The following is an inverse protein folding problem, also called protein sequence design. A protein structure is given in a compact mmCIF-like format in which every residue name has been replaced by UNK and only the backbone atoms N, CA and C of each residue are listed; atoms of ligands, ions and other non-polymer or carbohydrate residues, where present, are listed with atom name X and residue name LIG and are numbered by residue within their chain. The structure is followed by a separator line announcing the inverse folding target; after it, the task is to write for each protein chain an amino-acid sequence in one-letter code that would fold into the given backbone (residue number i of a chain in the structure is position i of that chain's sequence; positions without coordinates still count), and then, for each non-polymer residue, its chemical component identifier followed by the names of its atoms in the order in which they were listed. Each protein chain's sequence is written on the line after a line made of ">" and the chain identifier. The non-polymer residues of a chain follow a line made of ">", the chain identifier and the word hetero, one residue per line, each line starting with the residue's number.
data_IF_926330341485
#
_entry.id   IF_926330341485
#
_cell.length_a   1.000
_cell.length_b   1.000
_cell.length_c   1.000
_cell.angle_alpha   90.00
_cell.angle_beta   90.00
_cell.angle_gamma   90.00
#
_symmetry.space_group_name_H-M   'P 1'
#
loop_
_entity.id
_entity.type
_entity.pdbx_description
1 polymer ?
#
# COMPACT_ATOMS: atom_id res chain seq x y z
N UNK A 1 -12.45 2.50 -23.62
CA UNK A 1 -11.36 2.45 -22.73
C UNK A 1 -10.60 1.38 -22.79
N UNK A 2 -9.42 2.00 -22.66
CA UNK A 2 -8.02 0.54 -22.89
C UNK A 2 -7.94 0.40 -21.12
N UNK A 3 -7.50 -0.87 -21.21
CA UNK A 3 -6.96 -1.44 -19.35
C UNK A 3 -5.48 -0.76 -19.28
N UNK A 4 -4.88 0.15 -18.66
CA UNK A 4 -3.31 -0.06 -18.32
C UNK A 4 -2.83 -1.28 -18.09
N UNK A 5 -1.91 -1.82 -18.47
CA UNK A 5 -1.63 -3.38 -18.01
C UNK A 5 -0.55 -3.09 -16.88
N UNK A 6 -0.20 -2.34 -17.08
CA UNK A 6 1.52 -1.83 -16.00
C UNK A 6 0.24 -2.19 -14.74
N UNK A 7 -0.46 -2.05 -14.46
CA UNK A 7 -0.56 -2.33 -13.06
C UNK A 7 -0.57 -3.77 -12.61
N UNK A 8 -0.08 -4.43 -13.33
CA UNK A 8 -0.56 -6.00 -13.02
C UNK A 8 1.06 -6.88 -12.50
N UNK A 9 2.00 -5.36 -12.64
CA UNK A 9 3.18 -5.75 -11.87
C UNK A 9 2.67 -5.18 -10.27
N UNK A 10 1.62 -4.62 -9.82
CA UNK A 10 1.76 -4.24 -8.37
C UNK A 10 0.97 -5.58 -7.70
N UNK A 11 0.56 -6.38 -8.60
CA UNK A 11 -0.37 -7.12 -7.84
C UNK A 11 0.50 -8.08 -6.30
N UNK A 12 1.84 -8.27 -6.83
CA UNK A 12 1.98 -8.85 -5.29
C UNK A 12 2.82 -7.02 -4.13
N UNK A 13 2.78 -6.31 -4.01
CA UNK A 13 2.63 -5.06 -3.63
C UNK A 13 0.98 -5.02 -3.00
N UNK A 14 0.24 -5.02 -4.00
CA UNK A 14 -1.31 -5.12 -3.48
C UNK A 14 -1.65 -6.40 -2.20
N UNK A 15 -1.19 -7.47 -2.22
CA UNK A 15 -1.20 -8.65 -1.47
C UNK A 15 -0.41 -8.85 -0.29
N UNK A 16 0.79 -7.72 -0.40
CA UNK A 16 1.31 -7.58 0.62
C UNK A 16 0.84 -6.56 2.00
N UNK A 17 0.14 -5.34 0.89
CA UNK A 17 -0.25 -4.21 1.76
C UNK A 17 -1.36 -4.67 2.32
N UNK A 18 -2.54 -4.90 1.30
CA UNK A 18 -3.82 -5.10 1.67
C UNK A 18 -3.92 -5.74 3.42
N UNK A 19 -3.84 -6.34 3.73
CA UNK A 19 -3.62 -6.95 4.75
C UNK A 19 -3.13 -6.17 5.96
N UNK A 20 -2.72 -5.08 6.09
CA UNK A 20 -2.48 -3.98 7.10
C UNK A 20 -3.14 -2.89 7.13
N UNK A 21 -4.17 -2.88 6.13
CA UNK A 21 -5.50 -2.23 6.47
C UNK A 21 -6.49 -2.42 7.95
N UNK A 22 -6.27 -4.02 8.23
CA UNK A 22 -7.05 -4.01 9.42
C UNK A 22 -6.41 -5.04 10.62
N UNK A 23 -5.12 -6.13 10.47
CA UNK A 23 -4.12 -6.71 10.70
C UNK A 23 -3.95 -6.13 12.09
N UNK A 24 -3.73 -5.06 12.78
CA UNK A 24 -3.22 -4.34 13.49
C UNK A 24 -4.35 -3.60 14.52
N UNK A 25 -5.43 -2.90 13.56
CA UNK A 25 -6.07 -2.38 14.11
C UNK A 25 -7.15 -2.59 15.45
N UNK A 26 -7.46 -4.51 15.32
CA UNK A 26 -8.04 -4.97 16.35
C UNK A 26 -7.63 -6.08 17.04
N UNK A 27 -7.67 -6.38 17.84
CA UNK A 27 -7.04 -7.78 19.11
C UNK A 27 -6.88 -8.45 18.13
N UNK A 28 -5.68 -9.54 17.78
CA UNK A 28 -5.66 -10.70 16.91
C UNK A 28 -6.01 -12.00 18.02
N UNK A 29 -5.84 -13.03 17.32
CA UNK A 29 -6.22 -14.22 18.29
C UNK A 29 -5.18 -14.08 19.11
N UNK A 30 -5.24 -15.16 20.08
CA UNK A 30 -4.09 -15.38 21.03
C UNK A 30 -2.87 -15.75 20.35
N UNK A 31 -1.38 -15.06 20.49
CA UNK A 31 -0.34 -15.04 20.05
C UNK A 31 0.06 -14.66 19.19
N UNK A 32 -1.27 -13.60 18.08
CA UNK A 32 -0.67 -12.85 17.07
C UNK A 32 -0.10 -11.81 18.03
N UNK A 33 0.79 -11.13 16.75
CA UNK A 33 1.49 -10.09 16.88
C UNK A 33 0.71 -8.79 16.85
N UNK A 34 0.72 -8.01 17.55
CA UNK A 34 -0.57 -6.64 18.19
C UNK A 34 0.17 -5.56 17.23
N UNK A 35 1.23 -5.78 17.12
CA UNK A 35 2.07 -4.77 16.37
C UNK A 35 2.76 -5.10 15.24
N UNK A 36 3.38 -4.39 14.38
CA UNK A 36 4.01 -5.09 13.07
C UNK A 36 5.67 -4.66 13.40
N UNK A 37 6.44 -5.64 13.10
CA UNK A 37 7.84 -5.39 13.33
C UNK A 37 8.41 -4.33 12.41
N UNK A 38 9.81 -3.48 12.76
CA UNK A 38 10.44 -2.62 12.25
C UNK A 38 10.58 -2.98 10.92
N UNK A 39 11.49 -4.14 10.69
CA UNK A 39 11.75 -4.00 9.11
C UNK A 39 10.21 -3.86 8.16
N UNK A 40 9.26 -4.53 8.81
CA UNK A 40 7.85 -4.46 8.38
C UNK A 40 7.24 -3.36 7.98
N UNK A 41 7.34 -2.24 8.71
CA UNK A 41 7.24 -0.95 8.68
C UNK A 41 7.89 -0.27 7.38
N UNK A 42 9.10 -0.33 7.57
CA UNK A 42 9.84 0.32 6.32
C UNK A 42 9.61 -0.73 5.14
N UNK A 43 9.54 -1.42 5.10
CA UNK A 43 9.04 -2.44 3.75
C UNK A 43 8.08 -1.66 3.33
N UNK A 44 6.86 -1.37 4.13
CA UNK A 44 4.98 -1.71 3.63
C UNK A 44 5.21 0.00 3.53
N UNK A 45 6.08 1.01 4.33
CA UNK A 45 6.10 2.55 3.68
C UNK A 45 6.69 2.47 2.01
N UNK A 46 8.05 2.15 2.24
CA UNK A 46 8.58 1.95 0.80
C UNK A 46 7.96 1.47 -0.23
N UNK A 47 6.84 0.55 -0.52
CA UNK A 47 6.38 -0.61 -1.08
C UNK A 47 4.53 0.73 -1.63
N UNK A 48 4.10 1.34 -0.14
CA UNK A 48 3.04 2.54 -0.32
C UNK A 48 3.63 3.58 -1.01
N UNK A 49 4.93 4.12 -0.90
CA UNK A 49 5.36 5.35 -1.76
C UNK A 49 5.20 4.79 -3.00
N UNK A 50 6.03 4.13 -3.52
CA UNK A 50 6.34 3.59 -4.51
C UNK A 50 4.90 3.18 -5.45
N UNK A 51 4.08 2.60 -4.80
CA UNK A 51 2.64 2.54 -5.55
C UNK A 51 2.05 3.86 -5.45
N UNK A 52 1.87 4.92 -5.06
CA UNK A 52 1.59 5.96 -4.79
C UNK A 52 1.72 6.71 -5.95
N UNK A 53 3.49 6.63 -6.19
CA UNK A 53 3.89 7.97 -6.99
C UNK A 53 3.64 7.46 -8.61
N UNK A 54 3.80 5.65 -8.66
CA UNK A 54 2.94 5.06 -9.99
C UNK A 54 2.02 5.91 -10.40
N UNK A 55 1.16 5.84 -9.21
CA UNK A 55 -0.62 6.21 -9.45
C UNK A 55 -0.29 7.80 -10.01
N UNK A 56 0.17 8.51 -9.16
CA UNK A 56 0.05 9.81 -9.59
C UNK A 56 0.60 10.15 -11.02
N UNK A 57 1.71 9.48 -11.86
CA UNK A 57 2.57 9.93 -12.62
C UNK A 57 0.86 8.89 -13.73
N UNK A 58 0.03 8.58 -13.77
CA UNK A 58 -0.97 8.18 -14.42
C UNK A 58 -2.31 8.96 -14.70
N UNK A 59 -2.24 10.20 -13.30
CA UNK A 59 -3.59 10.93 -13.55
C UNK A 59 -3.18 12.30 -13.23
N UNK A 60 -4.20 13.18 -14.01
CA UNK A 60 -3.81 14.62 -14.38
C UNK A 60 -2.89 15.49 -12.85
N UNK A 61 -2.62 16.22 -12.71
CA UNK A 61 -1.77 17.29 -11.41
C UNK A 61 -2.96 17.41 -11.09
N UNK A 62 -4.02 18.22 -11.16
CA UNK A 62 -5.30 18.49 -11.08
C UNK A 62 -6.42 18.13 -9.97
N UNK A 63 -6.09 16.59 -10.32
CA UNK A 63 -6.29 14.89 -9.42
C UNK A 63 -5.42 14.59 -8.51
N UNK A 64 -3.98 15.19 -8.17
CA UNK A 64 -3.24 15.14 -6.96
C UNK A 64 -3.74 15.43 -5.84
N UNK A 65 -3.24 14.48 -4.62
CA UNK A 65 -3.86 14.96 -3.43
C UNK A 65 -3.22 16.62 -3.26
N UNK A 66 -4.80 17.21 -2.84
CA UNK A 66 -3.37 18.40 -2.55
C UNK A 66 -2.63 18.08 -0.60
N UNK A 67 -1.84 18.60 -0.50
CA UNK A 67 -1.07 18.17 0.84
C UNK A 67 -1.53 18.51 1.88
N UNK A 68 -1.90 17.25 2.80
CA UNK A 68 -2.27 17.69 4.44
C UNK A 68 -2.13 18.18 5.11
#
# INVERSE_FOLDING_TARGET
>A
MKLDTDFAAWREVAELLTPYATRFRYPGPPGAPQAPEADEVREAVRESRRLFDFVLARIPVAAHPVDG
#
